data_IF_101922942199
#
_entry.id   IF_101922942199
#
_cell.length_a   1.000
_cell.length_b   1.000
_cell.length_c   1.000
_cell.angle_alpha   90.00
_cell.angle_beta   90.00
_cell.angle_gamma   90.00
#
_symmetry.space_group_name_H-M   'P 1'
#
loop_
_entity.id
_entity.type
_entity.pdbx_description
1 polymer ?
#
# COMPACT_ATOMS: atom_id res chain seq x y z
N UNK A 1 9.71 17.31 12.88
CA UNK A 1 8.65 16.70 11.75
C UNK A 1 9.22 15.44 11.68
N UNK A 2 8.75 14.37 11.29
CA UNK A 2 8.85 13.12 10.96
C UNK A 2 9.63 12.99 9.73
N UNK A 3 10.44 12.87 9.08
CA UNK A 3 11.27 12.48 7.64
C UNK A 3 10.43 11.41 6.70
N UNK A 4 10.31 10.25 7.96
CA UNK A 4 10.12 9.27 7.28
C UNK A 4 8.87 8.55 8.16
N UNK A 5 8.20 7.17 7.78
CA UNK A 5 7.20 6.45 8.29
C UNK A 5 7.53 4.92 8.30
N UNK A 6 7.40 4.55 9.40
CA UNK A 6 7.50 2.77 8.91
C UNK A 6 6.07 2.28 8.72
N UNK A 7 5.90 1.65 7.81
CA UNK A 7 4.64 0.95 7.86
C UNK A 7 5.15 -1.23 7.51
N UNK A 8 4.03 -1.72 6.92
CA UNK A 8 4.02 -2.80 6.63
C UNK A 8 3.06 -3.16 5.29
N UNK A 9 3.90 -3.48 4.52
CA UNK A 9 3.14 -4.09 3.37
C UNK A 9 3.74 -5.89 3.04
N UNK A 10 2.84 -6.75 2.60
CA UNK A 10 2.45 -8.04 2.03
C UNK A 10 3.37 -8.64 3.69
N UNK A 11 3.40 -8.06 4.90
CA UNK A 11 3.36 -9.10 6.00
C UNK A 11 5.59 -8.10 5.77
N UNK A 12 5.50 -7.39 5.20
CA UNK A 12 6.90 -6.93 5.27
C UNK A 12 6.80 -5.57 6.07
N UNK A 13 8.06 -5.18 7.02
CA UNK A 13 8.20 -3.84 7.07
C UNK A 13 9.10 -3.11 6.28
N UNK A 14 8.70 -2.09 5.88
CA UNK A 14 9.21 -0.91 4.87
C UNK A 14 9.47 0.42 5.56
N UNK A 15 10.24 1.11 5.65
CA UNK A 15 10.05 2.62 5.59
C UNK A 15 10.03 3.72 4.39
N UNK A 16 8.96 4.09 4.25
CA UNK A 16 8.48 5.21 3.60
C UNK A 16 9.06 6.92 3.70
N UNK A 17 9.18 7.72 2.81
CA UNK A 17 8.94 9.55 2.87
C UNK A 17 7.61 9.45 3.96
N UNK A 18 7.61 10.16 4.78
CA UNK A 18 6.33 10.63 6.06
C UNK A 18 5.53 11.69 4.47
N UNK A 19 4.24 11.87 4.62
CA UNK A 19 3.44 12.14 3.47
C UNK A 19 3.43 11.35 1.95
N UNK A 20 3.72 10.34 1.79
CA UNK A 20 4.17 9.36 1.00
C UNK A 20 2.61 9.25 0.35
N UNK A 21 1.94 8.48 -0.59
CA UNK A 21 0.65 8.00 -1.17
C UNK A 21 0.69 6.82 -1.09
N UNK A 22 -0.43 6.12 -1.17
CA UNK A 22 -0.42 4.39 -1.60
C UNK A 22 0.61 3.98 -2.86
N UNK A 23 0.00 5.13 -3.71
CA UNK A 23 0.72 5.02 -5.05
C UNK A 23 1.76 5.12 -5.17
N UNK A 24 2.64 5.76 -4.32
CA UNK A 24 4.46 5.85 -4.19
C UNK A 24 4.90 4.63 -3.42
N UNK A 25 4.31 4.20 -2.53
CA UNK A 25 4.81 2.72 -2.03
C UNK A 25 4.36 1.60 -3.03
N UNK A 26 3.07 1.61 -3.77
CA UNK A 26 3.00 0.70 -4.67
C UNK A 26 4.39 0.94 -6.04
N UNK A 27 4.37 1.70 -6.00
CA UNK A 27 5.42 2.06 -7.30
C UNK A 27 6.97 1.49 -6.73
N UNK A 28 7.33 1.07 -5.56
CA UNK A 28 8.15 0.63 -4.75
C UNK A 28 8.26 -1.14 -4.65
N UNK A 29 7.06 -1.33 -4.93
CA UNK A 29 6.77 -2.95 -5.21
C UNK A 29 6.78 -3.23 -6.67
N UNK A 30 7.40 -4.38 -7.06
CA UNK A 30 7.41 -5.44 -7.71
C UNK A 30 5.95 -5.80 -8.09
N UNK A 31 4.78 -5.33 -8.41
CA UNK A 31 3.59 -6.05 -8.82
C UNK A 31 3.02 -5.79 -10.07
N UNK A 32 2.34 -6.88 -10.05
CA UNK A 32 1.81 -6.71 -11.41
C UNK A 32 0.53 -6.78 -11.56
N UNK A 33 -0.55 -6.40 -12.66
CA UNK A 33 -1.60 -6.36 -12.58
C UNK A 33 -2.43 -7.56 -13.07
N UNK A 34 -4.09 -8.08 -12.78
CA UNK A 34 -4.40 -7.03 -11.80
C UNK A 34 -4.16 -7.69 -10.49
N UNK A 35 -4.22 -6.57 -9.63
CA UNK A 35 -4.10 -6.59 -8.18
C UNK A 35 -5.29 -6.02 -7.35
N UNK A 36 -5.57 -6.27 -6.44
CA UNK A 36 -6.36 -4.72 -5.26
C UNK A 36 -5.35 -4.35 -4.11
N UNK A 37 -5.60 -3.34 -3.53
CA UNK A 37 -4.85 -3.42 -2.26
C UNK A 37 -5.96 -2.89 -0.81
N UNK A 38 -5.39 -3.73 0.33
CA UNK A 38 -6.10 -2.89 1.57
C UNK A 38 -5.21 -2.33 2.39
N UNK A 39 -5.47 -1.41 3.00
CA UNK A 39 -5.01 -0.50 4.08
C UNK A 39 -5.54 -0.80 5.26
N UNK A 40 -4.81 -1.20 5.98
CA UNK A 40 -5.75 -2.02 7.48
C UNK A 40 -6.76 -2.31 6.84
N UNK A 41 -6.85 -3.56 6.68
CA UNK A 41 -7.66 -4.45 6.29
C UNK A 41 -8.98 -4.16 5.43
N UNK A 42 -9.30 -2.77 5.17
CA UNK A 42 -10.32 -1.88 4.50
C UNK A 42 -9.54 -1.59 3.06
N UNK A 43 -9.78 -2.29 1.77
CA UNK A 43 -9.95 -1.92 0.38
C UNK A 43 -9.68 -0.99 -0.38
N UNK A 44 -8.90 -0.03 -0.46
CA UNK A 44 -8.86 1.27 -0.78
C UNK A 44 -8.96 0.93 -3.00
N UNK A 45 -9.81 1.85 -3.16
CA UNK A 45 -10.23 2.01 -4.87
C UNK A 45 -8.93 2.55 -5.72
N UNK A 46 -8.44 1.85 -6.71
CA UNK A 46 -7.39 2.18 -7.48
C UNK A 46 -7.35 3.80 -7.83
N UNK A 47 -8.47 4.51 -7.95
CA UNK A 47 -8.86 5.64 -8.18
C UNK A 47 -8.41 6.86 -7.40
N UNK A 48 -8.07 6.07 -5.68
CA UNK A 48 -7.51 6.77 -4.59
C UNK A 48 -6.52 6.54 -3.97
N UNK A 49 -5.27 5.80 -4.66
CA UNK A 49 -4.20 5.49 -4.73
C UNK A 49 -3.25 7.02 -4.44
N UNK A 50 -3.68 7.76 -5.11
CA UNK A 50 -2.70 8.85 -5.73
C UNK A 50 -3.16 9.83 -4.67
N UNK A 51 -3.89 9.59 -3.73
CA UNK A 51 -4.78 10.70 -2.59
C UNK A 51 -4.75 10.12 -1.20
N UNK A 52 -4.30 8.44 -1.01
CA UNK A 52 -4.73 7.86 0.18
C UNK A 52 -3.42 8.23 0.58
N UNK A 53 -3.17 9.13 1.84
CA UNK A 53 -1.94 9.65 2.49
C UNK A 53 -1.46 8.34 3.26
N UNK A 54 -0.69 7.71 3.48
CA UNK A 54 -0.24 6.67 4.24
C UNK A 54 0.51 6.87 5.54
N UNK A 55 0.61 6.58 6.52
CA UNK A 55 0.59 7.49 8.32
C UNK A 55 1.43 5.42 8.72
N UNK A 56 2.55 6.37 9.19
CA UNK A 56 3.01 5.58 10.44
C UNK A 56 1.97 4.48 11.35
N UNK A 57 2.78 3.01 11.29
CA UNK A 57 1.87 1.91 11.65
C UNK A 57 0.55 1.59 10.19
N UNK A 58 0.78 1.75 9.33
CA UNK A 58 -0.17 1.28 8.43
C UNK A 58 0.09 0.02 8.00
N UNK A 59 -1.02 -0.83 7.66
CA UNK A 59 -0.66 -2.42 7.07
C UNK A 59 -1.21 -2.50 5.92
N UNK A 60 -0.31 -2.46 4.73
CA UNK A 60 -0.54 -2.62 3.31
C UNK A 60 -0.57 -4.24 2.45
N UNK A 61 -1.95 -4.37 2.52
CA UNK A 61 -1.91 -5.61 1.61
C UNK A 61 -2.04 -5.84 0.42
N UNK A 62 -1.11 -6.24 -0.49
CA UNK A 62 -1.26 -6.46 -2.26
C UNK A 62 -2.13 -7.67 -1.83
N UNK A 63 -3.23 -7.47 -2.91
CA UNK A 63 -3.70 -9.39 -3.54
C UNK A 63 -4.00 -9.22 -4.59
N UNK A 64 -3.85 -10.42 -5.22
CA UNK A 64 -4.33 -10.51 -6.57
C UNK A 64 -5.28 -12.50 -6.42
N UNK A 65 -6.61 -11.35 -7.56
CA UNK A 65 -8.15 -11.83 -7.76
C UNK A 65 -7.18 -13.60 -7.72
N UNK A 66 -8.10 -14.38 -7.28
CA UNK A 66 -8.16 -15.74 -7.29
C UNK A 66 -9.02 -15.73 -8.50
N UNK A 67 -8.82 -16.35 -9.70
CA UNK A 67 -9.82 -17.30 -10.84
C UNK A 67 -10.46 -18.30 -10.00
N UNK A 68 -11.85 -18.08 -9.62
CA UNK A 68 -12.57 -19.11 -9.10
C UNK A 68 -13.08 -20.34 -10.60
N UNK A 69 -12.37 -21.14 -10.40
CA UNK A 69 -13.17 -22.24 -11.59
C UNK A 69 -14.22 -22.93 -10.94
#
# INVERSE_FOLDING_TARGET
MEDFIDVQINGKSETLNAGCTLSDAIAQCNVREPFAVAVNRVLVTKANYKEHKLKKGDVIDIVYPMQGG
#
